data_IF_864163574286
#
_entry.id   IF_864163574286
#
_cell.length_a   1.000
_cell.length_b   1.000
_cell.length_c   1.000
_cell.angle_alpha   90.00
_cell.angle_beta   90.00
_cell.angle_gamma   90.00
#
_symmetry.space_group_name_H-M   'P 1'
#
loop_
_entity.id
_entity.type
_entity.pdbx_description
1 polymer ?
#
# COMPACT_ATOMS: atom_id res chain seq x y z
N UNK A 1 10.02 13.74 23.81
CA UNK A 1 10.89 12.84 23.66
C UNK A 1 10.60 12.20 22.93
N UNK A 2 11.17 11.95 21.28
CA UNK A 2 10.66 11.47 20.20
C UNK A 2 11.42 9.70 20.47
N UNK A 3 11.42 8.88 20.93
CA UNK A 3 12.02 7.23 21.35
C UNK A 3 12.26 6.92 19.90
N UNK A 4 12.93 6.62 18.81
CA UNK A 4 13.72 6.13 17.88
C UNK A 4 13.08 5.07 17.40
N UNK A 5 12.14 4.68 16.88
CA UNK A 5 11.72 3.08 16.30
C UNK A 5 12.67 2.70 15.34
N UNK A 6 13.50 1.23 16.40
CA UNK A 6 14.46 1.10 15.87
C UNK A 6 14.12 0.12 14.01
N UNK A 7 15.35 0.46 13.48
CA UNK A 7 15.30 -0.79 12.09
C UNK A 7 14.36 -0.11 10.64
N UNK A 8 15.25 0.80 9.87
CA UNK A 8 14.21 0.71 8.57
C UNK A 8 12.82 0.81 8.41
N UNK A 9 12.33 1.51 9.13
CA UNK A 9 10.93 2.37 8.54
C UNK A 9 10.63 2.85 7.53
N UNK A 10 10.10 3.30 6.89
CA UNK A 10 10.04 4.26 5.75
C UNK A 10 9.85 5.66 6.58
N UNK A 11 10.88 6.43 7.02
CA UNK A 11 10.62 7.68 7.41
C UNK A 11 9.99 8.57 6.53
N UNK A 12 9.20 8.71 6.97
CA UNK A 12 8.24 9.85 6.40
C UNK A 12 8.00 11.31 6.48
N UNK A 13 8.80 12.28 5.34
CA UNK A 13 8.77 13.47 6.40
C UNK A 13 7.45 14.47 6.42
N UNK A 14 7.91 15.03 7.51
CA UNK A 14 6.84 16.03 7.60
C UNK A 14 6.66 17.36 6.97
N UNK A 15 7.22 17.67 6.03
CA UNK A 15 7.15 18.71 5.10
C UNK A 15 5.78 18.77 4.25
N UNK A 16 4.86 19.59 4.58
CA UNK A 16 3.64 19.60 3.61
C UNK A 16 4.24 19.72 2.26
N UNK A 17 3.68 18.24 1.28
CA UNK A 17 3.87 18.53 -0.10
C UNK A 17 3.89 19.56 -0.96
N UNK A 18 5.20 20.04 -1.49
CA UNK A 18 4.66 21.86 -1.51
C UNK A 18 3.45 21.76 -2.69
N UNK A 19 3.55 21.01 -3.47
CA UNK A 19 2.35 20.74 -4.50
C UNK A 19 1.90 19.61 -4.45
N UNK A 20 0.44 19.43 -4.54
CA UNK A 20 0.04 17.55 -4.66
C UNK A 20 -0.24 17.76 -5.91
N UNK A 21 -0.25 16.73 -6.59
CA UNK A 21 -0.75 16.03 -7.79
C UNK A 21 -2.31 15.78 -7.41
N UNK A 22 -2.44 15.68 -6.63
CA UNK A 22 -4.09 14.92 -6.50
C UNK A 22 -4.67 16.06 -5.72
N UNK A 23 -6.01 16.00 -5.75
CA UNK A 23 -6.80 16.85 -5.52
C UNK A 23 -8.20 15.85 -5.05
N UNK A 24 -8.14 15.61 -3.70
CA UNK A 24 -9.33 14.74 -2.82
C UNK A 24 -10.39 15.32 -2.17
N UNK A 25 -11.38 15.97 -2.75
CA UNK A 25 -12.55 15.83 -1.51
C UNK A 25 -12.49 14.91 -0.25
N UNK A 26 -13.18 15.06 0.90
CA UNK A 26 -13.52 14.25 1.75
C UNK A 26 -14.26 13.21 1.51
N UNK A 27 -14.87 13.37 0.36
CA UNK A 27 -15.69 11.87 -0.20
C UNK A 27 -14.91 11.56 -0.81
N UNK A 28 -14.18 11.37 -1.83
CA UNK A 28 -13.26 11.06 -2.19
C UNK A 28 -12.28 10.02 -1.33
N UNK A 29 -11.91 10.66 -0.64
CA UNK A 29 -11.05 10.52 0.94
C UNK A 29 -11.59 9.17 1.37
N UNK A 30 -12.91 9.22 1.65
CA UNK A 30 -13.50 8.01 2.68
C UNK A 30 -13.54 6.71 1.00
N UNK A 31 -14.22 7.27 0.49
CA UNK A 31 -14.14 6.07 -0.92
C UNK A 31 -13.03 5.31 -1.20
N UNK A 32 -11.71 6.00 -1.36
CA UNK A 32 -10.63 5.31 -1.67
C UNK A 32 -10.27 4.28 -0.36
N UNK A 33 -10.29 4.99 0.69
CA UNK A 33 -10.61 4.62 2.08
C UNK A 33 -10.98 2.86 2.11
N UNK A 34 -12.31 3.08 2.01
CA UNK A 34 -13.21 2.15 2.22
C UNK A 34 -13.06 0.70 1.08
N UNK A 35 -12.99 1.21 -0.42
CA UNK A 35 -12.43 0.42 -1.50
C UNK A 35 -10.91 -0.24 -1.14
N UNK A 36 -10.22 0.27 -0.62
CA UNK A 36 -8.97 -0.31 -0.14
C UNK A 36 -9.25 -1.20 0.82
N UNK A 37 -9.62 -1.44 2.09
CA UNK A 37 -10.55 -2.02 3.07
C UNK A 37 -10.68 -3.25 2.30
N UNK A 38 -12.13 -2.97 1.06
CA UNK A 38 -12.59 -4.00 0.51
C UNK A 38 -11.38 -5.01 -0.37
N UNK A 39 -10.75 -4.51 -1.01
CA UNK A 39 -9.27 -4.48 -1.77
C UNK A 39 -8.73 -6.08 -1.09
N UNK A 40 -8.54 -5.54 0.39
CA UNK A 40 -7.65 -6.28 1.17
C UNK A 40 -8.25 -7.08 1.99
N UNK A 41 -9.36 -7.11 2.70
CA UNK A 41 -10.12 -7.84 3.28
C UNK A 41 -11.90 -8.04 3.18
N UNK A 42 -12.34 -8.02 1.92
CA UNK A 42 -13.81 -7.71 2.15
C UNK A 42 -14.33 -6.64 2.87
N UNK A 43 -13.97 -5.34 3.80
CA UNK A 43 -14.17 -4.84 4.64
C UNK A 43 -14.58 -5.39 6.40
N UNK A 44 -13.36 -6.45 6.20
CA UNK A 44 -13.86 -7.67 7.20
C UNK A 44 -13.12 -6.92 8.41
N UNK A 45 -13.99 -6.72 9.75
CA UNK A 45 -13.17 -6.31 11.00
C UNK A 45 -12.00 -7.36 11.27
N UNK A 46 -12.09 -8.42 11.29
CA UNK A 46 -11.30 -9.70 11.46
C UNK A 46 -10.13 -9.88 10.14
N UNK A 47 -10.29 -9.12 9.15
CA UNK A 47 -9.43 -8.89 8.03
C UNK A 47 -8.39 -7.57 8.68
N UNK A 48 -8.40 -6.59 9.04
CA UNK A 48 -7.88 -5.94 9.90
C UNK A 48 -6.34 -6.26 10.49
N UNK A 49 -6.19 -7.27 10.56
CA UNK A 49 -5.08 -8.21 11.07
C UNK A 49 -5.15 -9.50 10.81
N UNK A 50 -4.87 -10.13 9.84
CA UNK A 50 -3.73 -11.08 9.25
C UNK A 50 -2.90 -11.20 9.06
N UNK A 51 -2.24 -12.38 9.11
CA UNK A 51 -1.05 -13.35 8.97
C UNK A 51 -1.20 -14.04 7.70
N UNK A 52 -0.96 -13.79 6.70
CA UNK A 52 -0.89 -14.83 5.32
C UNK A 52 0.06 -16.12 5.47
N UNK A 53 -0.19 -17.54 5.41
CA UNK A 53 0.87 -18.43 4.83
C UNK A 53 1.90 -17.93 4.00
N UNK A 54 2.95 -17.68 4.35
CA UNK A 54 3.92 -18.11 3.57
C UNK A 54 4.55 -16.76 3.70
N UNK A 55 3.89 -15.86 4.76
CA UNK A 55 4.76 -14.36 5.06
C UNK A 55 5.16 -14.53 6.27
N UNK A 56 6.61 -13.77 6.63
CA UNK A 56 7.13 -13.84 7.74
C UNK A 56 5.99 -13.16 8.63
N UNK A 57 5.81 -11.91 8.54
CA UNK A 57 5.18 -10.79 9.29
C UNK A 57 3.29 -10.61 8.89
N UNK A 58 2.86 -10.03 9.68
CA UNK A 58 1.19 -10.06 10.30
C UNK A 58 1.24 -8.41 9.19
N UNK A 59 -0.18 -8.25 8.44
CA UNK A 59 -0.59 -6.83 7.71
C UNK A 59 -1.85 -6.29 8.51
N UNK A 60 -1.27 -5.31 8.84
CA UNK A 60 -2.07 -4.48 9.63
C UNK A 60 -3.09 -3.34 9.09
N UNK A 61 -4.91 -2.85 9.63
CA UNK A 61 -5.20 -1.59 9.26
C UNK A 61 -5.63 -2.14 7.66
N UNK A 62 -6.52 -1.36 6.75
CA UNK A 62 -6.91 -0.89 6.23
C UNK A 62 -5.80 -1.38 4.68
N UNK A 63 -4.76 -0.64 4.97
CA UNK A 63 -3.86 -1.17 4.19
C UNK A 63 -2.51 -1.89 4.33
N UNK A 64 -3.46 -2.76 4.95
CA UNK A 64 -2.27 -3.86 5.23
C UNK A 64 -0.47 -3.69 5.40
N UNK A 65 -0.22 -2.60 6.50
CA UNK A 65 0.59 -2.42 6.83
C UNK A 65 1.58 -3.19 7.08
N UNK A 66 2.76 -3.60 6.99
CA UNK A 66 3.50 -4.84 7.42
C UNK A 66 4.44 -4.29 8.72
N UNK A 67 3.90 -5.21 9.43
CA UNK A 67 5.12 -5.16 11.04
C UNK A 67 5.90 -6.24 11.31
N UNK A 68 7.14 -5.88 11.10
CA UNK A 68 8.16 -7.57 11.29
C UNK A 68 8.06 -7.88 12.76
N UNK A 69 8.50 -9.27 13.04
CA UNK A 69 8.55 -9.69 14.08
C UNK A 69 10.12 -8.68 14.49
N UNK A 70 10.16 -9.37 16.07
CA UNK A 70 12.08 -9.53 16.49
C UNK A 70 12.91 -9.93 15.93
N UNK A 71 13.84 -8.57 15.18
CA UNK A 71 14.90 -9.61 14.79
C UNK A 71 15.05 -10.10 13.28
N UNK A 72 13.25 -9.89 13.06
CA UNK A 72 13.00 -9.88 11.95
C UNK A 72 13.24 -9.60 10.35
N UNK A 73 14.02 -9.43 9.10
CA UNK A 73 13.55 -8.72 8.30
C UNK A 73 13.82 -9.59 6.69
N UNK A 74 13.10 -8.68 6.06
CA UNK A 74 12.68 -9.49 4.49
C UNK A 74 12.88 -8.00 3.69
N UNK A 75 12.58 -8.74 2.47
CA UNK A 75 12.84 -7.93 1.17
C UNK A 75 11.77 -6.59 1.69
N UNK A 76 10.55 -6.62 1.87
CA UNK A 76 9.52 -5.65 1.84
C UNK A 76 10.02 -4.76 2.93
N UNK A 77 9.49 -3.35 2.61
CA UNK A 77 9.66 -2.21 3.37
C UNK A 77 8.72 -2.14 4.61
N UNK A 78 8.67 -2.31 5.71
CA UNK A 78 7.69 -2.39 6.57
C UNK A 78 7.30 -0.62 7.03
N UNK A 79 5.69 -0.80 7.16
CA UNK A 79 4.89 0.47 6.92
C UNK A 79 3.95 0.55 8.40
N UNK A 80 4.19 -0.98 9.12
CA UNK A 80 3.67 -0.22 10.24
C UNK A 80 3.81 0.86 11.41
N UNK A 81 5.34 0.60 11.58
CA UNK A 81 5.76 1.64 12.63
C UNK A 81 5.86 3.51 12.25
N UNK A 82 5.94 3.41 10.46
CA UNK A 82 5.27 4.62 9.91
C UNK A 82 4.27 5.06 10.43
N UNK A 83 3.28 4.14 10.23
CA UNK A 83 1.67 4.64 10.61
C UNK A 83 1.30 4.90 12.15
N UNK A 84 2.02 4.29 13.21
CA UNK A 84 1.95 4.17 13.89
C UNK A 84 2.15 5.89 14.58
N UNK A 85 3.44 5.95 14.08
CA UNK A 85 4.10 7.62 14.19
C UNK A 85 3.08 8.53 13.82
N UNK A 86 3.15 8.36 12.78
CA UNK A 86 2.14 9.61 11.71
C UNK A 86 0.49 9.49 12.75
N UNK A 87 0.13 8.09 13.08
CA UNK A 87 -0.82 8.79 13.88
C UNK A 87 -0.79 9.07 15.18
N UNK A 88 0.07 9.01 15.81
CA UNK A 88 0.50 9.82 16.89
C UNK A 88 0.82 11.83 16.73
N UNK A 89 1.36 11.72 15.76
CA UNK A 89 1.48 13.03 14.97
C UNK A 89 0.24 13.89 14.89
N UNK A 90 -1.15 12.80 14.53
CA UNK A 90 -2.28 13.45 14.35
C UNK A 90 -3.02 13.51 15.33
N UNK A 91 -2.51 13.31 16.67
CA UNK A 91 -3.47 13.16 18.24
C UNK A 91 -4.27 12.27 18.55
N UNK A 92 -4.06 10.86 17.47
CA UNK A 92 -4.74 9.91 17.66
C UNK A 92 -3.60 8.97 18.86
N UNK A 93 -4.52 7.95 19.89
CA UNK A 93 -4.11 7.17 20.62
C UNK A 93 -4.36 6.10 20.52
N UNK A 94 -2.95 5.08 19.73
CA UNK A 94 -2.92 3.80 19.49
C UNK A 94 -2.67 3.08 20.92
N UNK A 95 -3.69 1.74 20.87
CA UNK A 95 -3.87 1.08 21.92
C UNK A 95 -2.28 0.91 22.81
N UNK A 96 -2.07 0.94 24.06
CA UNK A 96 -1.15 1.35 24.93
C UNK A 96 -0.08 0.06 24.83
N UNK A 97 -0.03 -1.57 24.91
CA UNK A 97 0.37 -2.40 24.17
C UNK A 97 1.31 -2.13 22.76
N UNK A 98 0.32 -1.55 21.54
CA UNK A 98 0.75 -1.10 20.61
C UNK A 98 2.32 -0.05 20.92
N UNK A 99 2.25 0.99 21.76
CA UNK A 99 3.22 2.02 21.49
C UNK A 99 4.37 0.63 22.78
N UNK A 100 4.30 0.20 23.74
CA UNK A 100 5.10 -0.29 24.52
C UNK A 100 5.48 -1.27 23.57
N UNK A 101 5.35 -1.81 22.60
CA UNK A 101 5.78 -2.57 20.97
C UNK A 101 6.93 -2.37 20.31
N UNK A 102 7.78 -1.21 21.19
CA UNK A 102 8.88 -0.58 20.36
C UNK A 102 9.71 -1.42 19.14
N UNK A 103 10.45 -2.40 19.88
CA UNK A 103 10.94 -3.39 18.87
C UNK A 103 10.84 -4.26 17.89
N UNK A 104 9.57 -4.21 17.33
CA UNK A 104 8.57 -5.03 16.43
C UNK A 104 7.16 -5.82 17.14
N UNK A 105 6.84 -6.52 16.27
CA UNK A 105 5.50 -7.36 16.29
C UNK A 105 6.18 -8.29 17.38
N UNK A 106 4.87 -8.31 18.51
CA UNK A 106 5.48 -9.20 19.83
C UNK A 106 4.73 -10.64 19.33
N UNK A 107 4.14 -11.00 18.58
CA UNK A 107 4.27 -12.35 18.04
C UNK A 107 5.70 -13.11 16.87
N UNK A 108 5.94 -13.76 17.53
CA UNK A 108 7.60 -14.35 16.78
C UNK A 108 6.89 -15.20 15.21
N UNK A 109 5.49 -15.73 15.09
CA UNK A 109 5.01 -16.35 14.07
C UNK A 109 3.71 -16.35 13.86
N UNK A 110 3.23 -16.61 12.72
CA UNK A 110 1.45 -17.26 12.55
C UNK A 110 1.23 -18.00 13.93
N UNK A 111 1.47 -19.30 14.03
CA UNK A 111 0.71 -19.90 14.88
C UNK A 111 0.63 -19.36 15.97
N UNK A 112 1.65 -18.38 16.95
CA UNK A 112 1.58 -17.54 17.98
C UNK A 112 0.37 -16.50 17.86
N UNK A 113 0.45 -15.50 16.63
CA UNK A 113 -0.47 -15.08 16.42
C UNK A 113 -2.28 -15.20 16.49
N UNK A 114 -2.07 -16.61 15.85
CA UNK A 114 -3.70 -16.77 15.54
C UNK A 114 -4.34 -17.73 17.26
N UNK A 115 -3.02 -17.69 18.08
CA UNK A 115 -3.61 -18.56 19.39
C UNK A 115 -4.22 -17.06 19.79
N UNK A 116 -3.50 -16.11 19.65
CA UNK A 116 -4.18 -14.54 20.50
C UNK A 116 -5.22 -13.96 19.67
N UNK A 117 -5.22 -14.50 18.55
CA UNK A 117 -6.09 -14.04 17.61
C UNK A 117 -7.73 -13.11 17.85
N UNK A 118 -8.43 -14.17 19.06
CA UNK A 118 -9.33 -13.94 19.45
C UNK A 118 -9.52 -12.60 20.88
N UNK A 119 -8.07 -12.61 21.41
CA UNK A 119 -7.27 -12.20 22.64
C UNK A 119 -8.21 -10.42 22.52
N UNK A 120 -7.58 -9.98 23.86
CA UNK A 120 -7.97 -8.63 24.38
C UNK A 120 -7.04 -7.57 23.71
N UNK A 121 -5.78 -7.95 23.18
CA UNK A 121 -4.95 -7.07 22.62
C UNK A 121 -5.40 -6.75 20.55
N UNK A 122 -5.13 -8.10 20.50
CA UNK A 122 -5.48 -8.28 18.48
C UNK A 122 -7.13 -7.23 18.50
N UNK A 123 -8.10 -7.74 19.58
CA UNK A 123 -9.49 -7.43 19.35
C UNK A 123 -9.23 -5.82 19.74
N UNK A 124 -8.60 -5.08 20.99
CA UNK A 124 -8.75 -3.98 20.84
C UNK A 124 -8.11 -3.33 19.67
N UNK A 125 -6.97 -4.01 19.10
CA UNK A 125 -6.14 -3.26 17.54
C UNK A 125 -7.36 -3.08 16.74
N UNK A 126 -7.61 -4.75 16.23
CA UNK A 126 -9.11 -4.31 14.85
C UNK A 126 -9.90 -2.98 15.61
N UNK A 127 -10.60 -2.84 16.66
CA UNK A 127 -11.39 -1.77 17.11
C UNK A 127 -10.71 -0.36 16.70
N UNK A 128 -10.03 -0.27 17.53
CA UNK A 128 -9.07 1.09 17.31
C UNK A 128 -8.54 1.25 16.08
N UNK A 129 -8.51 0.28 14.92
CA UNK A 129 -7.94 0.38 13.06
C UNK A 129 -9.66 0.77 12.90
N UNK A 130 -10.67 -0.06 12.94
CA UNK A 130 -11.64 -0.03 12.46
C UNK A 130 -11.94 1.33 12.47
N UNK A 131 -11.97 2.18 13.82
CA UNK A 131 -12.31 3.74 14.34
C UNK A 131 -11.29 4.70 13.87
N UNK A 132 -10.64 4.15 13.28
CA UNK A 132 -9.24 5.05 12.44
C UNK A 132 -9.06 4.91 10.81
N UNK A 133 -10.14 4.53 10.34
CA UNK A 133 -9.83 4.68 8.78
C UNK A 133 -9.32 5.55 7.99
N UNK A 134 -10.30 6.72 8.03
CA UNK A 134 -9.76 7.94 7.78
C UNK A 134 -8.56 8.63 7.74
N UNK A 135 -7.64 7.99 9.00
CA UNK A 135 -6.44 8.42 9.59
C UNK A 135 -5.85 7.50 8.81
N UNK A 136 -6.07 6.28 8.41
CA UNK A 136 -5.26 5.23 7.97
C UNK A 136 -5.15 5.93 6.43
N UNK A 137 -6.38 5.57 5.59
CA UNK A 137 -6.58 6.96 4.57
C UNK A 137 -5.55 8.02 4.18
N UNK A 138 -5.33 8.89 5.08
CA UNK A 138 -4.63 9.60 4.98
C UNK A 138 -3.02 9.86 4.75
N UNK A 139 -2.80 8.34 5.64
CA UNK A 139 -1.53 8.47 5.65
C UNK A 139 -1.22 6.75 4.27
N UNK A 140 -2.18 6.80 3.60
CA UNK A 140 -2.03 5.48 2.02
C UNK A 140 -2.09 7.29 1.48
N UNK A 141 -2.66 7.80 1.22
CA UNK A 141 -2.52 8.67 0.30
C UNK A 141 -0.92 9.82 0.30
N UNK A 142 -0.77 10.28 1.67
CA UNK A 142 0.08 10.77 2.37
C UNK A 142 1.70 9.87 1.45
N UNK A 143 1.68 8.37 1.96
CA UNK A 143 2.38 7.59 0.99
C UNK A 143 2.86 6.98 -0.21
N UNK A 144 1.96 7.22 -0.83
CA UNK A 144 1.66 7.73 -2.26
C UNK A 144 2.23 8.80 -3.17
N UNK A 145 1.57 10.00 -2.50
CA UNK A 145 2.46 10.97 -3.04
C UNK A 145 3.94 10.89 -2.41
N UNK A 146 4.72 10.56 -1.65
CA UNK A 146 5.99 10.61 -1.04
C UNK A 146 6.97 9.67 -2.65
N UNK A 147 5.85 8.26 -2.79
CA UNK A 147 6.31 7.42 -3.75
C UNK A 147 6.30 7.71 -4.99
N UNK A 148 5.57 8.73 -5.37
CA UNK A 148 5.32 9.63 -6.63
C UNK A 148 6.67 10.28 -6.89
N UNK A 149 7.31 11.47 -6.34
CA UNK A 149 8.76 11.69 -6.06
C UNK A 149 9.60 11.12 -6.24
N UNK A 150 9.51 9.83 -5.27
CA UNK A 150 10.88 8.31 -5.34
C UNK A 150 10.73 8.15 -6.77
N UNK A 151 9.76 7.44 -7.76
CA UNK A 151 8.96 7.03 -8.99
C UNK A 151 9.99 7.84 -9.78
N UNK A 152 9.35 9.26 -9.54
CA UNK A 152 9.87 10.32 -10.83
C UNK A 152 11.27 10.11 -10.87
N UNK A 153 12.02 10.01 -9.37
CA UNK A 153 13.39 10.65 -9.42
C UNK A 153 14.06 9.23 -9.63
N UNK A 154 13.90 8.09 -9.70
CA UNK A 154 14.04 6.68 -9.76
C UNK A 154 14.23 6.07 -11.12
N UNK A 155 13.02 7.26 -12.14
CA UNK A 155 12.93 6.48 -13.36
C UNK A 155 14.37 7.48 -14.01
N UNK A 156 15.12 8.33 -13.61
CA UNK A 156 16.05 9.38 -14.51
C UNK A 156 15.77 9.86 -15.52
N UNK A 157 16.29 9.93 -16.60
CA UNK A 157 16.63 10.48 -17.90
C UNK A 157 14.49 10.20 -18.21
N UNK A 158 14.13 9.18 -17.66
CA UNK A 158 12.33 9.25 -18.03
C UNK A 158 11.58 9.66 -16.75
N UNK A 159 12.07 10.57 -16.19
CA UNK A 159 11.61 11.52 -15.10
C UNK A 159 10.48 12.05 -15.80
N UNK A 160 10.18 12.82 -16.51
CA UNK A 160 9.75 14.00 -17.79
C UNK A 160 8.13 12.57 -18.27
N UNK A 161 8.43 11.62 -18.66
CA UNK A 161 7.76 10.64 -18.85
C UNK A 161 6.69 9.65 -18.27
N UNK A 162 7.41 9.83 -17.13
CA UNK A 162 6.97 9.36 -15.71
C UNK A 162 5.70 10.42 -15.17
N UNK A 163 6.23 11.24 -15.05
CA UNK A 163 5.37 12.34 -14.26
C UNK A 163 4.24 12.78 -15.59
N UNK A 164 4.73 12.91 -16.40
CA UNK A 164 3.54 13.50 -17.54
C UNK A 164 2.38 11.95 -17.58
N UNK A 165 2.78 10.65 -17.46
CA UNK A 165 1.71 9.73 -17.29
C UNK A 165 0.98 9.51 -16.16
N UNK A 166 1.76 9.72 -14.93
CA UNK A 166 1.26 10.09 -13.58
C UNK A 166 -0.09 10.97 -13.71
N UNK A 167 0.11 12.46 -14.41
CA UNK A 167 -1.20 13.36 -14.21
C UNK A 167 -2.03 13.13 -15.16
N UNK A 168 -1.74 12.28 -15.94
CA UNK A 168 -2.34 11.72 -17.07
C UNK A 168 -3.71 11.16 -16.64
N UNK A 169 -3.29 10.35 -15.48
CA UNK A 169 -3.86 9.16 -14.76
C UNK A 169 -4.86 10.05 -13.44
N UNK A 170 -3.75 10.64 -13.19
CA UNK A 170 -4.36 11.36 -11.92
C UNK A 170 -5.84 12.30 -12.06
N UNK A 171 -5.95 13.17 -13.64
CA UNK A 171 -7.06 13.80 -14.04
C UNK A 171 -8.08 13.56 -13.64
N UNK A 172 -9.08 11.99 -12.89
CA UNK A 172 -10.09 11.52 -12.78
C UNK A 172 -9.99 10.97 -11.10
N UNK A 173 -11.12 11.12 -10.62
CA UNK A 173 -11.29 11.04 -8.76
C UNK A 173 -10.73 9.18 -9.42
N UNK A 174 -10.83 8.37 -10.20
CA UNK A 174 -11.07 6.56 -10.36
C UNK A 174 -9.63 6.59 -10.46
N UNK A 175 -8.98 7.58 -11.42
CA UNK A 175 -7.42 7.66 -11.45
C UNK A 175 -6.54 7.63 -10.21
N UNK A 176 -6.95 8.72 -9.79
CA UNK A 176 -6.50 8.98 -8.48
C UNK A 176 -6.51 7.76 -7.57
N UNK A 177 -7.57 7.34 -7.19
CA UNK A 177 -7.28 5.97 -6.55
C UNK A 177 -6.27 5.06 -7.40
N UNK A 178 -6.52 5.33 -8.34
CA UNK A 178 -5.40 3.70 -8.76
C UNK A 178 -4.13 4.01 -8.62
N UNK A 179 -3.74 5.00 -8.69
CA UNK A 179 -2.51 5.22 -8.20
C UNK A 179 -2.22 4.89 -7.24
N UNK A 180 -3.07 5.80 -6.29
CA UNK A 180 -2.79 5.55 -4.60
C UNK A 180 -2.77 3.82 -4.20
N UNK A 181 -4.12 3.28 -4.49
CA UNK A 181 -4.09 1.75 -4.19
C UNK A 181 -2.72 1.00 -4.71
N UNK A 182 -2.50 1.29 -6.14
CA UNK A 182 -1.19 0.69 -6.90
C UNK A 182 -0.07 0.39 -6.01
N UNK A 183 0.33 2.39 -5.67
CA UNK A 183 1.43 1.81 -4.36
C UNK A 183 1.11 1.12 -3.53
N UNK A 184 0.04 1.24 -2.79
CA UNK A 184 -0.33 0.38 -1.44
C UNK A 184 -0.40 -1.05 -1.95
N UNK A 185 -1.42 -1.91 -2.89
CA UNK A 185 -0.86 -3.14 -3.56
C UNK A 185 0.47 -3.59 -4.18
N UNK A 186 1.30 -2.77 -4.81
CA UNK A 186 2.61 -3.26 -5.30
C UNK A 186 3.66 -2.49 -5.25
N UNK A 187 3.75 -1.85 -4.60
CA UNK A 187 4.92 -0.55 -3.91
C UNK A 187 5.50 -0.04 -5.11
N UNK A 188 6.31 0.43 -5.32
CA UNK A 188 7.04 1.83 -5.91
C UNK A 188 7.32 1.04 -7.18
N UNK A 189 8.19 0.16 -7.28
CA UNK A 189 8.98 -0.58 -8.08
C UNK A 189 10.56 0.08 -8.36
N UNK A 190 10.87 1.10 -7.71
CA UNK A 190 12.27 1.33 -7.31
C UNK A 190 13.10 0.31 -6.38
N UNK A 191 12.63 -0.17 -6.01
CA UNK A 191 13.60 -1.22 -5.23
C UNK A 191 14.35 -2.37 -6.06
N UNK A 192 15.42 -2.47 -6.31
CA UNK A 192 16.27 -3.63 -6.86
C UNK A 192 15.92 -4.74 -6.34
N UNK A 193 15.79 -5.21 -4.88
CA UNK A 193 15.39 -6.32 -4.66
C UNK A 193 14.30 -6.83 -4.34
N UNK A 194 13.17 -6.38 -5.05
CA UNK A 194 11.57 -6.14 -5.54
C UNK A 194 11.59 -6.67 -6.85
N UNK A 195 12.55 -7.35 -7.66
CA UNK A 195 12.37 -7.83 -9.18
C UNK A 195 12.95 -9.00 -9.33
N UNK A 196 12.40 -10.02 -10.29
CA UNK A 196 12.51 -11.28 -10.62
C UNK A 196 13.00 -11.01 -12.36
N UNK A 197 14.47 -11.79 -12.19
CA UNK A 197 14.54 -11.79 -13.66
C UNK A 197 15.20 -9.91 -14.29
N UNK A 198 15.51 -9.17 -13.14
CA UNK A 198 15.94 -7.94 -13.80
C UNK A 198 14.96 -6.58 -13.62
N UNK A 199 13.31 -7.28 -13.88
CA UNK A 199 11.80 -7.14 -14.04
C UNK A 199 11.39 -6.71 -12.95
N UNK A 200 11.13 -5.25 -12.46
CA UNK A 200 10.39 -4.72 -11.79
C UNK A 200 8.51 -4.81 -11.85
N UNK A 201 8.08 -4.31 -11.25
CA UNK A 201 6.59 -4.72 -11.20
C UNK A 201 5.82 -3.48 -10.41
N UNK A 202 6.42 -2.47 -10.18
CA UNK A 202 6.40 -1.26 -9.10
C UNK A 202 5.33 -0.41 -9.98
N UNK A 203 4.78 0.91 -9.62
CA UNK A 203 3.91 2.30 -10.09
C UNK A 203 5.57 2.62 -11.38
N UNK A 204 6.54 2.01 -10.61
CA UNK A 204 7.49 3.04 -12.24
C UNK A 204 7.26 2.39 -13.31
N UNK A 205 7.57 0.89 -13.41
CA UNK A 205 7.78 0.01 -14.25
C UNK A 205 5.66 0.19 -14.84
N UNK A 206 4.60 0.14 -14.11
CA UNK A 206 3.35 0.72 -14.96
C UNK A 206 3.39 2.03 -15.32
N UNK A 207 3.96 2.65 -14.71
CA UNK A 207 3.81 4.07 -15.79
C UNK A 207 4.55 4.47 -16.90
N UNK A 208 5.61 3.55 -16.68
CA UNK A 208 6.93 3.52 -17.88
C UNK A 208 6.23 2.90 -19.46
N UNK A 209 5.91 1.52 -18.84
CA UNK A 209 4.88 0.90 -19.69
C UNK A 209 3.68 1.13 -20.30
N UNK A 210 3.29 2.60 -20.01
CA UNK A 210 1.99 2.80 -20.22
C UNK A 210 1.78 3.08 -21.60
N UNK A 211 0.88 2.75 -22.75
CA UNK A 211 1.18 3.66 -24.23
C UNK A 211 0.96 4.53 -23.91
N UNK A 212 0.31 5.68 -25.05
CA UNK A 212 -0.19 6.83 -25.47
C UNK A 212 -1.52 7.13 -25.11
N UNK A 213 -2.32 7.98 -24.31
CA UNK A 213 -2.98 8.17 -24.12
C UNK A 213 -3.62 9.58 -23.69
N UNK A 214 -4.97 10.27 -23.87
CA UNK A 214 -5.22 11.32 -23.78
C UNK A 214 -5.69 11.23 -22.18
N UNK A 215 -5.32 12.30 -21.61
CA UNK A 215 -5.52 12.49 -19.88
C UNK A 215 -7.38 12.29 -19.38
N UNK A 216 -7.27 11.34 -17.97
CA UNK A 216 -8.18 10.83 -17.61
C UNK A 216 -8.80 9.44 -18.26
N UNK A 217 -9.85 9.39 -18.36
CA UNK A 217 -10.35 7.82 -18.75
C UNK A 217 -9.50 7.04 -19.40
N UNK A 218 -9.31 7.34 -20.61
CA UNK A 218 -8.03 6.56 -21.43
C UNK A 218 -6.84 6.39 -20.98
N UNK A 219 -6.27 7.40 -19.91
CA UNK A 219 -4.96 7.01 -19.62
C UNK A 219 -5.27 6.10 -17.99
N UNK A 220 -6.54 5.99 -17.70
CA UNK A 220 -6.78 5.15 -16.67
C UNK A 220 -6.58 3.60 -17.29
N UNK A 221 -7.51 3.35 -18.86
CA UNK A 221 -7.70 2.14 -19.24
C UNK A 221 -6.47 1.97 -19.25
N UNK A 222 -5.38 2.78 -19.71
CA UNK A 222 -3.70 2.86 -20.57
C UNK A 222 -3.26 2.03 -19.23
N UNK A 223 -3.37 2.62 -17.84
CA UNK A 223 -2.40 2.21 -16.78
C UNK A 223 -3.20 0.74 -16.47
N UNK A 224 -4.16 0.55 -15.95
CA UNK A 224 -4.78 -0.78 -15.91
C UNK A 224 -4.27 -1.81 -16.87
N UNK A 225 -4.36 -1.47 -18.02
CA UNK A 225 -3.55 -2.43 -19.27
C UNK A 225 -2.16 -2.58 -18.54
N UNK A 226 -1.24 -1.83 -18.54
CA UNK A 226 -0.15 -2.01 -18.08
C UNK A 226 0.21 -2.40 -16.93
N UNK A 227 -0.49 -1.94 -15.92
CA UNK A 227 -0.63 -3.03 -14.57
C UNK A 227 -0.67 -4.64 -14.70
N UNK A 228 -1.78 -4.62 -15.61
CA UNK A 228 -1.54 -6.24 -15.78
C UNK A 228 -0.71 -6.85 -16.37
N UNK A 229 -0.26 -6.45 -17.65
CA UNK A 229 1.04 -6.81 -18.10
C UNK A 229 2.18 -6.65 -17.41
N UNK A 230 2.55 -5.58 -15.98
CA UNK A 230 3.53 -5.75 -15.38
C UNK A 230 3.34 -7.39 -14.32
N UNK A 231 2.20 -7.65 -13.74
CA UNK A 231 1.78 -8.68 -13.24
C UNK A 231 1.72 -9.80 -13.71
N UNK A 232 1.49 -10.21 -15.12
CA UNK A 232 1.25 -11.39 -15.60
C UNK A 232 3.07 -11.52 -16.21
N UNK A 233 3.62 -10.67 -16.11
CA UNK A 233 5.40 -10.78 -16.40
C UNK A 233 5.96 -10.97 -15.00
N UNK A 234 6.05 -10.51 -13.98
CA UNK A 234 6.10 -10.97 -12.64
C UNK A 234 5.91 -12.52 -12.15
N UNK A 235 4.51 -12.85 -12.68
CA UNK A 235 4.35 -14.34 -12.94
C UNK A 235 5.38 -15.26 -13.22
N UNK A 236 5.24 -14.97 -14.66
CA UNK A 236 6.06 -15.51 -15.54
C UNK A 236 7.67 -16.09 -15.24
N UNK A 237 8.04 -14.74 -14.30
CA UNK A 237 9.57 -14.63 -13.67
C UNK A 237 9.46 -15.03 -12.31
N UNK A 238 8.32 -15.29 -11.54
CA UNK A 238 8.54 -16.21 -10.03
C UNK A 238 9.48 -17.07 -9.86
N UNK A 239 9.61 -17.19 -8.57
CA UNK A 239 10.38 -18.84 -8.86
C UNK A 239 9.54 -19.61 -8.47
N UNK A 240 8.89 -21.10 -8.87
CA UNK A 240 8.10 -21.54 -9.06
C UNK A 240 7.23 -22.19 -7.34
N UNK A 241 8.26 -22.61 -6.32
CA UNK A 241 7.94 -22.60 -5.36
C UNK A 241 6.95 -21.22 -4.81
N UNK A 242 7.10 -20.12 -4.94
CA UNK A 242 6.36 -18.94 -4.47
C UNK A 242 4.89 -18.97 -5.29
N UNK A 243 4.94 -20.00 -6.12
CA UNK A 243 3.29 -20.02 -7.00
C UNK A 243 2.40 -18.91 -7.15
N UNK A 244 3.05 -17.72 -7.65
CA UNK A 244 2.23 -16.64 -7.75
C UNK A 244 1.16 -16.76 -8.42
N UNK A 245 1.27 -17.54 -9.33
CA UNK A 245 -0.17 -17.81 -10.42
C UNK A 245 -1.49 -17.52 -9.68
N UNK A 246 -1.02 -18.27 -8.38
CA UNK A 246 -2.70 -18.19 -7.44
C UNK A 246 -3.17 -16.92 -7.07
N UNK A 247 -1.96 -16.18 -7.19
CA UNK A 247 -2.94 -14.77 -7.23
C UNK A 247 -3.57 -13.86 -8.39
N UNK A 248 -3.17 -14.08 -9.42
CA UNK A 248 -3.71 -14.20 -10.71
C UNK A 248 -4.82 -13.07 -11.28
N UNK A 249 -5.66 -13.96 -10.39
CA UNK A 249 -7.03 -13.57 -10.74
C UNK A 249 -7.51 -12.55 -9.47
N UNK A 250 -7.21 -12.92 -8.34
CA UNK A 250 -7.21 -11.57 -7.45
C UNK A 250 -6.85 -10.21 -7.87
N UNK A 251 -5.45 -10.76 -8.29
CA UNK A 251 -4.86 -8.99 -8.52
C UNK A 251 -5.81 -8.20 -9.80
N UNK A 252 -6.14 -9.26 -10.63
CA UNK A 252 -7.06 -8.88 -12.09
C UNK A 252 -8.17 -8.14 -11.30
N UNK A 253 -9.17 -8.65 -10.82
CA UNK A 253 -10.46 -8.52 -9.73
C UNK A 253 -9.71 -6.81 -9.39
N UNK A 254 -9.03 -6.85 -8.78
CA UNK A 254 -8.45 -5.48 -8.07
C UNK A 254 -8.04 -4.28 -9.07
N UNK A 255 -7.39 -4.60 -9.78
CA UNK A 255 -7.18 -3.93 -11.25
C UNK A 255 -8.32 -3.40 -12.31
N UNK A 256 -9.06 -4.52 -12.25
CA UNK A 256 -10.70 -4.11 -12.86
C UNK A 256 -11.63 -2.59 -12.09
N UNK A 257 -11.51 -2.95 -10.75
CA UNK A 257 -11.75 -1.30 -10.41
C UNK A 257 -11.63 -0.20 -10.51
N UNK A 258 -10.00 0.04 -10.89
CA UNK A 258 -9.69 0.86 -11.58
C UNK A 258 -10.43 1.98 -12.46
N UNK A 259 -10.89 0.81 -13.54
CA UNK A 259 -12.17 1.08 -14.53
C UNK A 259 -12.93 1.85 -13.73
N UNK A 260 -13.97 1.46 -12.91
CA UNK A 260 -15.19 1.64 -12.28
C UNK A 260 -14.86 3.14 -11.99
N UNK A 261 -15.93 3.88 -12.22
CA UNK A 261 -16.05 5.16 -11.31
C UNK A 261 -15.98 5.21 -10.41
N UNK A 262 -15.09 6.09 -9.09
CA UNK A 262 -15.03 5.54 -7.62
C UNK A 262 -16.25 6.00 -7.44
N UNK A 263 -16.97 4.73 -6.38
CA UNK A 263 -18.13 4.60 -5.34
C UNK A 263 -17.49 4.09 -4.08
N UNK A 264 -18.40 4.03 -3.06
CA UNK A 264 -18.28 3.31 -2.04
C UNK A 264 -18.74 1.91 -2.43
N UNK A 265 -17.86 0.71 -2.04
CA UNK A 265 -18.22 0.02 -1.83
C UNK A 265 -19.61 -1.22 -1.86
N UNK A 266 -20.11 -2.04 -2.59
CA UNK A 266 -21.55 -2.32 -1.66
C UNK A 266 -21.20 -3.67 -0.66
#
# INVERSE_FOLDING_TARGET
>A
MATAIGAAAEAIPEAPLKHSPLSLTAWERDAIGRQIWFNESRASHAGLTVWNPGEGFPSLGIGHFIWYPVGHRERFVQSWPAFVEFALRRGARPPAWVLAATTGCPWRNRDSFYRDFHGAELSQLRDWLAGTVSLQTDFIIHRSLLAFDRVRLGAGNDSQRIERNYMRVAATPNGQYALIDYVNFKGEGISESERYAGAGWGLLQVLDAMPDAEPGQAAVEAFALAARRMLERRIANSPPERNEARWREGWHRRLDTYLEPLRLPE
#
